data_IF_810468504146
#
_entry.id   IF_810468504146
#
_cell.length_a   1.000
_cell.length_b   1.000
_cell.length_c   1.000
_cell.angle_alpha   90.00
_cell.angle_beta   90.00
_cell.angle_gamma   90.00
#
_symmetry.space_group_name_H-M   'P 1'
#
loop_
_entity.id
_entity.type
_entity.pdbx_description
1 polymer ?
#
# COMPACT_ATOMS: atom_id res chain seq x y z
N UNK A 1 -46.13 -12.55 -13.69
CA UNK A 1 -45.03 -11.72 -14.57
C UNK A 1 -44.24 -10.85 -14.56
N UNK A 2 -44.98 -9.68 -13.46
CA UNK A 2 -44.47 -8.49 -13.75
C UNK A 2 -42.81 -8.05 -12.76
N UNK A 3 -42.57 -8.87 -12.03
CA UNK A 3 -41.70 -9.17 -11.27
C UNK A 3 -40.43 -9.29 -11.94
N UNK A 4 -39.93 -10.56 -12.68
CA UNK A 4 -39.05 -10.74 -13.08
C UNK A 4 -38.45 -9.73 -14.11
N UNK A 5 -39.66 -8.96 -15.45
CA UNK A 5 -38.59 -8.02 -15.82
C UNK A 5 -38.19 -6.67 -15.63
N UNK A 6 -39.38 -6.50 -14.42
CA UNK A 6 -38.37 -5.46 -13.36
C UNK A 6 -37.01 -5.36 -12.54
N UNK A 7 -36.74 -6.80 -12.50
CA UNK A 7 -35.34 -7.58 -11.69
C UNK A 7 -34.30 -7.72 -13.37
N UNK A 8 -35.18 -7.86 -13.82
CA UNK A 8 -34.26 -7.66 -15.05
C UNK A 8 -33.15 -6.42 -15.73
N UNK A 9 -35.15 -5.30 -16.00
CA UNK A 9 -34.52 -4.19 -16.79
C UNK A 9 -33.50 -3.47 -15.16
N UNK A 10 -32.89 -3.63 -13.67
CA UNK A 10 -32.43 -3.46 -12.61
C UNK A 10 -31.11 -3.52 -12.95
N UNK A 11 -30.77 -5.03 -13.56
CA UNK A 11 -29.39 -5.59 -13.44
C UNK A 11 -28.93 -5.22 -14.64
N UNK A 12 -29.79 -5.13 -16.03
CA UNK A 12 -29.19 -4.29 -16.59
C UNK A 12 -28.47 -3.20 -16.44
N UNK A 13 -29.60 -2.05 -15.70
CA UNK A 13 -29.37 -0.78 -15.65
C UNK A 13 -27.68 -0.63 -14.70
N UNK A 14 -27.44 -1.55 -13.87
CA UNK A 14 -26.27 -1.58 -13.22
C UNK A 14 -25.00 -2.03 -13.84
N UNK A 15 -25.51 -2.53 -14.82
CA UNK A 15 -24.42 -3.40 -15.95
C UNK A 15 -24.18 -2.04 -16.43
N UNK A 16 -24.87 -1.32 -17.44
CA UNK A 16 -24.21 0.28 -17.86
C UNK A 16 -24.22 1.12 -17.27
N UNK A 17 -24.41 1.46 -16.00
CA UNK A 17 -23.56 2.13 -15.18
C UNK A 17 -22.40 2.05 -15.04
N UNK A 18 -22.20 0.43 -14.93
CA UNK A 18 -20.53 0.07 -14.27
C UNK A 18 -19.63 0.26 -15.53
N UNK A 19 -19.84 -0.13 -16.69
CA UNK A 19 -19.44 -0.13 -17.77
C UNK A 19 -19.11 1.26 -18.09
N UNK A 20 -20.05 2.58 -17.81
CA UNK A 20 -19.83 3.73 -17.85
C UNK A 20 -19.03 4.07 -17.00
N UNK A 21 -19.20 4.01 -15.96
CA UNK A 21 -17.93 4.31 -14.56
C UNK A 21 -16.23 3.86 -15.34
N UNK A 22 -16.68 2.90 -15.56
CA UNK A 22 -15.00 1.91 -15.84
C UNK A 22 -14.49 2.92 -16.99
N UNK A 23 -15.45 3.64 -17.85
CA UNK A 23 -14.97 4.06 -19.51
C UNK A 23 -14.19 5.12 -18.68
N UNK A 24 -15.43 6.20 -18.02
CA UNK A 24 -14.91 7.19 -17.25
C UNK A 24 -13.40 7.24 -16.18
N UNK A 25 -13.48 6.33 -15.46
CA UNK A 25 -12.02 5.39 -14.84
C UNK A 25 -11.01 5.52 -16.06
N UNK A 26 -11.31 4.63 -16.95
CA UNK A 26 -10.18 4.51 -17.83
C UNK A 26 -10.09 6.11 -18.44
N UNK A 27 -10.46 7.01 -18.92
CA UNK A 27 -10.21 8.41 -19.53
C UNK A 27 -9.58 8.89 -18.54
N UNK A 28 -10.13 9.17 -16.90
CA UNK A 28 -9.01 9.52 -16.06
C UNK A 28 -7.72 9.48 -15.79
N UNK A 29 -7.68 7.81 -15.71
CA UNK A 29 -6.40 7.04 -15.64
C UNK A 29 -5.52 7.30 -16.57
N UNK A 30 -5.58 7.95 -17.74
CA UNK A 30 -4.79 8.81 -18.77
C UNK A 30 -4.28 9.78 -18.81
N UNK A 31 -3.82 10.35 -17.20
CA UNK A 31 -3.48 11.63 -17.22
C UNK A 31 -1.98 11.28 -17.47
N UNK A 32 -1.50 11.85 -18.04
CA UNK A 32 -0.14 11.79 -18.80
C UNK A 32 1.21 11.50 -18.26
N UNK A 33 1.70 9.91 -17.59
CA UNK A 33 2.76 9.62 -17.25
C UNK A 33 3.84 10.46 -17.59
N UNK A 34 4.65 11.23 -16.89
CA UNK A 34 6.04 11.97 -17.52
C UNK A 34 6.13 11.42 -18.79
N UNK A 35 6.33 12.10 -19.61
CA UNK A 35 6.37 11.78 -20.92
C UNK A 35 8.18 11.56 -21.54
N UNK A 36 8.52 10.78 -21.88
CA UNK A 36 10.51 10.49 -21.72
C UNK A 36 10.39 11.38 -22.58
N UNK A 37 11.34 12.76 -22.27
CA UNK A 37 12.19 13.82 -22.90
C UNK A 37 13.45 13.21 -23.92
N UNK A 38 13.64 14.09 -24.96
CA UNK A 38 15.11 13.52 -25.58
C UNK A 38 15.91 14.17 -24.80
N UNK A 39 15.84 14.80 -23.82
CA UNK A 39 16.73 15.60 -23.23
C UNK A 39 17.06 14.09 -21.90
N UNK A 40 16.68 13.87 -21.57
CA UNK A 40 16.84 12.45 -20.41
C UNK A 40 17.85 11.46 -20.84
N UNK A 41 18.46 11.40 -22.36
CA UNK A 41 18.93 10.56 -22.62
C UNK A 41 20.29 10.52 -22.32
N UNK A 42 20.64 11.82 -21.99
CA UNK A 42 22.20 12.40 -21.00
C UNK A 42 22.44 11.96 -19.04
N UNK A 43 20.55 11.90 -18.81
CA UNK A 43 20.57 11.94 -17.42
C UNK A 43 20.27 10.21 -16.68
N UNK A 44 20.86 10.34 -15.64
CA UNK A 44 20.85 9.18 -15.16
C UNK A 44 18.75 8.87 -14.75
N UNK A 45 18.46 7.93 -15.69
CA UNK A 45 17.32 8.13 -15.38
C UNK A 45 16.83 6.88 -14.74
N UNK A 46 15.58 7.16 -13.65
CA UNK A 46 15.70 6.22 -12.37
C UNK A 46 13.61 6.09 -12.69
N UNK A 47 13.34 4.65 -12.58
CA UNK A 47 11.72 4.54 -12.50
C UNK A 47 11.39 4.03 -11.27
N UNK A 48 10.70 4.62 -10.46
CA UNK A 48 9.75 4.64 -9.50
C UNK A 48 8.80 3.77 -9.84
N UNK A 49 8.41 2.52 -9.61
CA UNK A 49 7.23 1.56 -9.09
C UNK A 49 6.62 1.04 -8.04
N UNK A 50 5.49 1.39 -7.81
CA UNK A 50 4.65 1.07 -6.69
C UNK A 50 3.60 1.24 -6.78
N UNK A 51 2.67 1.46 -5.61
CA UNK A 51 1.33 1.53 -5.35
C UNK A 51 0.53 2.80 -5.44
N UNK A 52 0.01 2.88 -4.24
CA UNK A 52 -1.02 3.83 -3.73
C UNK A 52 0.26 4.89 -3.16
N UNK A 53 1.30 4.28 -2.62
CA UNK A 53 2.56 4.94 -1.69
C UNK A 53 3.35 5.68 -2.33
N UNK A 54 3.23 5.07 -4.28
CA UNK A 54 4.60 5.81 -4.57
C UNK A 54 4.21 6.72 -5.86
N UNK A 55 2.17 6.37 -6.28
CA UNK A 55 1.77 7.32 -7.56
C UNK A 55 1.54 8.34 -6.86
N UNK A 56 1.04 9.56 -7.72
CA UNK A 56 1.06 10.99 -7.17
C UNK A 56 -0.57 11.15 -6.93
N UNK A 57 -0.41 11.72 -6.04
CA UNK A 57 -1.36 11.74 -5.02
C UNK A 57 -1.92 13.10 -5.56
N UNK A 58 -3.18 13.23 -5.27
CA UNK A 58 -4.03 14.01 -5.86
C UNK A 58 -4.10 15.23 -6.72
N UNK A 59 -4.54 15.45 -7.52
CA UNK A 59 -4.49 17.13 -8.26
C UNK A 59 -4.14 17.91 -7.33
N UNK A 60 -4.63 18.01 -5.81
CA UNK A 60 -4.08 19.00 -5.15
C UNK A 60 -3.30 19.16 -4.36
N UNK A 61 -2.17 18.19 -4.66
CA UNK A 61 -0.96 18.54 -3.96
C UNK A 61 0.02 18.41 -5.21
N UNK A 62 0.21 19.03 -6.04
CA UNK A 62 0.98 18.41 -7.12
C UNK A 62 2.69 18.70 -6.71
N UNK A 63 3.69 17.79 -7.01
CA UNK A 63 4.99 17.68 -6.63
C UNK A 63 5.27 17.46 -5.11
N UNK A 64 4.64 16.33 -4.29
CA UNK A 64 4.53 16.06 -3.08
C UNK A 64 5.01 14.53 -3.17
N UNK A 65 4.95 13.44 -4.08
CA UNK A 65 5.00 12.69 -4.11
C UNK A 65 6.60 12.07 -3.79
N UNK A 66 6.87 10.88 -2.85
CA UNK A 66 8.41 11.04 -2.93
C UNK A 66 9.38 11.11 -4.38
N UNK A 67 8.98 10.50 -5.31
CA UNK A 67 9.86 9.79 -6.51
C UNK A 67 10.06 11.71 -7.01
N UNK A 68 9.10 12.59 -7.42
CA UNK A 68 9.35 13.95 -7.41
C UNK A 68 9.99 14.36 -6.26
N UNK A 69 10.23 14.54 -5.06
CA UNK A 69 11.24 14.38 -3.83
C UNK A 69 12.18 14.01 -4.02
N UNK A 70 12.43 12.52 -4.39
CA UNK A 70 13.86 12.14 -4.84
C UNK A 70 14.46 12.77 -6.11
N UNK A 71 13.59 13.14 -6.77
CA UNK A 71 14.54 14.14 -7.78
C UNK A 71 14.61 15.20 -7.79
N UNK A 72 14.38 16.22 -6.92
CA UNK A 72 14.78 17.36 -6.09
C UNK A 72 15.80 17.15 -5.55
N UNK A 73 15.96 16.73 -4.25
CA UNK A 73 16.88 16.21 -3.36
C UNK A 73 18.21 15.78 -4.38
N UNK A 74 18.27 14.88 -5.31
CA UNK A 74 19.39 14.52 -6.23
C UNK A 74 19.93 15.46 -7.06
N UNK A 75 18.87 16.31 -7.55
CA UNK A 75 19.46 17.38 -8.29
C UNK A 75 20.06 18.41 -7.63
N UNK A 76 19.95 18.75 -6.14
CA UNK A 76 20.43 19.09 -5.08
C UNK A 76 21.88 18.87 -4.77
N UNK A 77 22.07 17.71 -4.93
CA UNK A 77 23.19 17.15 -4.70
C UNK A 77 24.15 17.48 -6.35
N UNK A 78 23.88 18.12 -6.98
CA UNK A 78 24.45 18.32 -8.39
C UNK A 78 24.43 17.34 -9.60
N UNK A 79 23.51 16.23 -9.35
CA UNK A 79 23.31 15.12 -10.28
C UNK A 79 21.98 15.51 -11.12
N UNK A 80 22.72 14.89 -12.43
CA UNK A 80 21.95 14.97 -13.79
C UNK A 80 21.09 14.00 -13.08
N UNK A 81 19.43 13.79 -13.18
CA UNK A 81 18.67 12.93 -12.52
C UNK A 81 17.46 13.22 -13.29
N UNK A 82 16.65 12.12 -13.79
CA UNK A 82 15.22 12.17 -13.72
C UNK A 82 14.75 11.14 -13.49
N UNK A 83 13.47 11.12 -12.64
CA UNK A 83 12.67 10.25 -12.04
C UNK A 83 10.92 9.93 -12.57
N UNK A 84 11.28 9.12 -13.34
CA UNK A 84 9.39 8.35 -13.41
C UNK A 84 8.66 8.25 -12.68
N UNK A 85 7.98 8.79 -12.29
CA UNK A 85 6.78 7.77 -11.37
C UNK A 85 5.99 7.05 -12.04
N UNK A 86 6.13 5.70 -12.23
CA UNK A 86 5.63 4.58 -12.33
C UNK A 86 3.90 4.04 -11.30
N UNK A 87 4.15 4.98 -10.11
CA UNK A 87 3.63 4.46 -9.56
C UNK A 87 1.78 4.64 -9.71
N UNK A 88 1.43 3.31 -9.24
CA UNK A 88 -0.57 3.57 -9.34
C UNK A 88 -1.79 2.82 -8.27
N UNK A 89 -2.04 3.75 -7.87
CA UNK A 89 -2.49 3.60 -6.27
C UNK A 89 -4.01 2.03 -7.13
N UNK A 90 -4.10 1.68 -5.90
CA UNK A 90 -5.35 0.76 -5.48
C UNK A 90 -4.60 -0.69 -6.62
N UNK A 91 -3.76 -0.52 -6.93
CA UNK A 91 -3.70 -1.64 -7.46
C UNK A 91 -2.45 -2.75 -6.94
N UNK A 92 -2.61 -3.84 -7.49
CA UNK A 92 -1.10 -4.93 -6.80
C UNK A 92 0.21 -5.14 -7.86
N UNK A 93 1.23 -6.20 -7.21
CA UNK A 93 2.15 -6.24 -7.56
C UNK A 93 2.02 -7.17 -8.87
N UNK A 94 1.11 -7.89 -8.84
CA UNK A 94 1.03 -8.42 -10.21
C UNK A 94 0.61 -7.24 -11.79
N UNK A 95 -0.16 -5.87 -11.29
CA UNK A 95 -0.65 -5.95 -12.27
C UNK A 95 1.21 -4.53 -12.41
N UNK A 96 1.63 -4.33 -11.29
CA UNK A 96 2.47 -3.64 -11.96
C UNK A 96 3.56 -4.41 -12.60
N UNK A 97 3.83 -5.53 -12.44
CA UNK A 97 4.86 -6.43 -13.12
C UNK A 97 4.15 -6.67 -14.41
N UNK A 98 3.10 -6.70 -14.87
CA UNK A 98 2.36 -6.45 -16.29
C UNK A 98 2.49 -5.76 -17.01
N UNK A 99 3.29 -4.35 -16.57
CA UNK A 99 3.18 -3.27 -17.43
C UNK A 99 4.98 -2.82 -17.44
N UNK A 100 5.27 -3.45 -16.20
CA UNK A 100 6.83 -3.17 -16.14
C UNK A 100 7.64 -3.29 -17.26
N UNK A 101 7.65 -4.50 -18.38
CA UNK A 101 8.21 -4.51 -19.64
C UNK A 101 7.88 -3.09 -20.45
N UNK A 102 6.27 -2.73 -20.70
CA UNK A 102 6.40 -1.68 -21.41
C UNK A 102 6.75 -0.22 -20.67
N UNK A 103 7.03 0.12 -19.20
CA UNK A 103 7.67 1.05 -18.71
C UNK A 103 9.08 1.10 -18.86
N UNK A 104 10.08 -0.43 -19.03
CA UNK A 104 11.42 -0.61 -19.10
C UNK A 104 11.88 -0.01 -20.74
N UNK A 105 10.63 -0.42 -21.44
CA UNK A 105 11.24 -0.16 -22.82
C UNK A 105 11.26 1.44 -23.24
N UNK A 106 9.57 2.05 -22.92
CA UNK A 106 9.50 3.32 -22.56
C UNK A 106 10.31 4.22 -21.77
N UNK A 107 11.31 3.33 -20.87
CA UNK A 107 11.60 4.86 -20.00
C UNK A 107 13.48 4.56 -19.96
N UNK A 108 13.75 3.08 -20.41
CA UNK A 108 15.02 3.19 -20.77
C UNK A 108 15.69 3.16 -19.52
N UNK A 109 15.54 2.80 -18.31
CA UNK A 109 15.98 3.24 -16.46
C UNK A 109 16.94 2.72 -16.65
N UNK A 110 18.18 3.86 -15.59
CA UNK A 110 19.48 2.81 -15.36
C UNK A 110 19.23 2.01 -13.89
N UNK A 111 17.83 2.88 -13.15
CA UNK A 111 17.70 2.70 -11.81
C UNK A 111 16.14 2.50 -11.83
N UNK A 112 16.06 1.01 -11.00
CA UNK A 112 14.20 0.88 -10.74
C UNK A 112 14.10 0.84 -9.33
N UNK A 113 13.60 1.84 -8.60
CA UNK A 113 13.18 1.76 -7.03
C UNK A 113 11.78 1.12 -6.87
N UNK A 114 11.50 0.24 -6.32
CA UNK A 114 9.93 -1.15 -6.40
C UNK A 114 9.39 -0.74 -4.71
N UNK A 115 8.33 -0.20 -5.05
CA UNK A 115 7.74 0.08 -3.27
C UNK A 115 6.35 -0.79 -3.95
N UNK A 116 6.26 -1.83 -3.63
CA UNK A 116 4.69 -2.85 -3.90
C UNK A 116 4.69 -3.79 -2.48
N UNK A 117 3.59 -4.37 -2.50
CA UNK A 117 3.22 -5.50 -2.01
C UNK A 117 2.33 -5.50 -0.74
N UNK A 118 1.76 -4.13 -0.62
CA UNK A 118 0.78 -3.53 0.43
C UNK A 118 -0.54 -4.14 0.19
N UNK A 119 -1.36 -4.06 -1.11
CA UNK A 119 -2.21 -4.76 -1.73
C UNK A 119 -2.59 -6.08 -1.99
N UNK A 120 -1.09 -7.08 -2.09
CA UNK A 120 -1.59 -7.94 -2.47
C UNK A 120 -1.54 -9.16 -1.44
N UNK A 121 -2.32 -8.54 0.09
CA UNK A 121 -2.96 -9.58 1.02
C UNK A 121 -4.05 -9.29 0.43
N UNK A 122 -4.36 -8.75 -0.44
CA UNK A 122 -5.85 -8.67 -0.95
C UNK A 122 -6.26 -9.71 -1.48
N UNK A 123 -5.01 -10.49 -2.50
CA UNK A 123 -4.95 -11.34 -3.56
C UNK A 123 -5.16 -12.88 -2.91
N UNK A 124 -4.96 -12.48 -1.67
CA UNK A 124 -5.25 -14.01 -0.66
C UNK A 124 -7.24 -14.61 -0.31
N UNK A 125 -7.45 -13.44 -0.03
CA UNK A 125 -9.37 -13.65 -0.20
C UNK A 125 -9.82 -13.59 -1.50
N UNK A 126 -8.85 -13.69 -3.13
CA UNK A 126 -9.87 -13.71 -4.38
C UNK A 126 -9.51 -15.43 -4.57
N UNK A 127 -8.14 -15.45 -4.10
CA UNK A 127 -7.73 -16.94 -4.60
C UNK A 127 -8.54 -18.18 -4.07
N UNK A 128 -9.51 -18.15 -2.79
CA UNK A 128 -9.96 -18.90 -2.45
C UNK A 128 -11.86 -18.92 -2.75
N UNK A 129 -12.00 -17.83 -4.12
CA UNK A 129 -13.01 -17.93 -4.43
C UNK A 129 -13.53 -18.38 -5.84
N UNK A 130 -12.41 -19.59 -6.25
CA UNK A 130 -12.76 -19.89 -7.48
C UNK A 130 -12.76 -21.15 -8.14
N UNK A 131 -14.38 -20.82 -8.18
CA UNK A 131 -15.64 -21.44 -8.94
C UNK A 131 -15.47 -21.94 -10.62
N UNK A 132 -14.84 -20.64 -10.81
CA UNK A 132 -14.93 -19.66 -12.38
C UNK A 132 -13.66 -19.40 -13.12
N UNK A 133 -12.62 -20.20 -13.08
CA UNK A 133 -11.22 -20.38 -13.75
C UNK A 133 -11.56 -20.34 -15.19
N UNK A 134 -11.47 -19.18 -16.04
CA UNK A 134 -11.33 -18.62 -17.42
C UNK A 134 -11.76 -17.67 -18.25
N UNK A 135 -12.80 -16.93 -16.91
CA UNK A 135 -13.03 -15.39 -17.31
C UNK A 135 -12.70 -14.01 -16.67
N UNK A 136 -11.38 -14.05 -16.80
CA UNK A 136 -10.57 -12.74 -15.55
C UNK A 136 -11.00 -11.67 -16.07
N UNK A 137 -11.25 -11.07 -17.43
CA UNK A 137 -12.46 -9.59 -18.03
C UNK A 137 -13.72 -9.44 -17.17
N UNK A 138 -14.62 -10.57 -17.03
CA UNK A 138 -15.89 -10.65 -16.43
C UNK A 138 -15.67 -10.67 -14.92
N UNK A 139 -14.38 -11.14 -14.02
CA UNK A 139 -14.07 -10.69 -12.47
C UNK A 139 -14.05 -9.65 -11.84
N UNK A 140 -13.83 -8.82 -12.75
CA UNK A 140 -13.78 -7.30 -12.54
C UNK A 140 -14.89 -6.32 -12.54
N UNK A 141 -16.41 -6.83 -13.00
CA UNK A 141 -17.41 -6.40 -12.26
C UNK A 141 -18.36 -6.98 -11.55
N UNK A 142 -18.19 -5.31 -10.31
CA UNK A 142 -19.01 -5.67 -9.00
C UNK A 142 -20.58 -6.27 -9.19
N UNK A 143 -20.96 -6.29 -10.46
CA UNK A 143 -22.75 -6.57 -10.76
C UNK A 143 -22.32 -8.26 -10.70
N UNK A 144 -21.44 -8.88 -11.06
CA UNK A 144 -20.77 -10.14 -11.68
C UNK A 144 -20.52 -10.98 -10.48
N UNK A 145 -19.86 -9.90 -9.45
CA UNK A 145 -19.58 -10.19 -7.97
C UNK A 145 -20.82 -10.53 -7.11
N UNK A 146 -21.92 -9.64 -7.32
CA UNK A 146 -22.84 -9.67 -6.43
C UNK A 146 -23.85 -10.50 -7.21
N UNK A 147 -23.81 -10.77 -8.29
CA UNK A 147 -24.85 -12.02 -8.64
C UNK A 147 -24.11 -13.14 -7.82
N UNK A 148 -22.77 -13.65 -8.02
CA UNK A 148 -22.25 -14.62 -7.15
C UNK A 148 -22.55 -14.93 -6.10
N UNK A 149 -22.90 -13.96 -5.32
CA UNK A 149 -22.96 -13.58 -3.81
C UNK A 149 -24.33 -14.20 -3.77
N UNK A 150 -24.93 -13.64 -4.38
CA UNK A 150 -26.62 -13.79 -4.39
C UNK A 150 -26.86 -15.52 -5.08
N UNK A 151 -26.18 -15.87 -5.65
CA UNK A 151 -26.03 -17.51 -6.02
C UNK A 151 -25.20 -18.31 -4.83
N UNK A 152 -24.46 -17.66 -4.76
CA UNK A 152 -23.76 -18.41 -3.50
C UNK A 152 -24.52 -19.16 -2.17
N UNK A 153 -24.37 -20.48 -2.51
CA UNK A 153 -24.88 -21.26 -0.87
C UNK A 153 -24.43 -20.26 0.49
N UNK A 154 -24.98 -19.68 0.96
CA UNK A 154 -24.35 -18.56 2.41
C UNK A 154 -23.80 -19.85 3.34
N UNK A 155 -23.72 -20.92 3.65
CA UNK A 155 -23.34 -21.59 4.23
C UNK A 155 -21.78 -21.90 4.03
N UNK A 156 -21.53 -21.74 2.66
CA UNK A 156 -19.82 -22.08 1.96
C UNK A 156 -19.06 -20.50 2.67
N UNK A 157 -19.54 -19.44 2.33
CA UNK A 157 -19.15 -18.18 2.62
C UNK A 157 -18.83 -17.87 4.60
N UNK A 158 -19.62 -18.17 5.19
CA UNK A 158 -19.15 -17.89 6.71
C UNK A 158 -18.09 -19.17 7.10
N UNK A 159 -17.85 -20.07 6.56
CA UNK A 159 -16.72 -21.09 6.71
C UNK A 159 -15.08 -20.55 6.73
N UNK A 160 -15.39 -19.25 5.68
CA UNK A 160 -14.01 -19.20 4.91
C UNK A 160 -13.50 -18.35 6.16
N UNK A 161 -14.73 -17.23 6.66
CA UNK A 161 -14.42 -15.77 7.08
C UNK A 161 -14.05 -16.19 8.54
N UNK A 162 -14.22 -17.82 9.60
CA UNK A 162 -14.01 -17.75 10.57
C UNK A 162 -12.42 -18.58 10.13
N UNK A 163 -11.75 -18.65 9.19
CA UNK A 163 -10.73 -19.56 9.70
C UNK A 163 -9.68 -18.55 9.98
N UNK A 164 -9.97 -17.05 9.63
CA UNK A 164 -9.16 -15.72 9.52
C UNK A 164 -8.84 -15.29 10.95
N UNK A 165 -9.88 -15.12 12.05
CA UNK A 165 -9.80 -15.10 13.28
C UNK A 165 -8.84 -15.89 14.16
N UNK A 166 -8.90 -17.30 13.14
CA UNK A 166 -7.99 -18.53 14.29
C UNK A 166 -6.08 -18.07 14.10
N UNK A 167 -5.69 -17.07 13.00
CA UNK A 167 -4.81 -16.90 12.04
C UNK A 167 -4.17 -16.06 13.55
N UNK A 168 -5.23 -15.02 13.63
CA UNK A 168 -4.32 -13.95 14.42
C UNK A 168 -4.23 -14.29 16.11
N UNK A 169 -4.64 -15.58 16.27
CA UNK A 169 -4.75 -16.29 17.21
C UNK A 169 -3.38 -17.15 17.70
N UNK A 170 -2.58 -17.42 16.30
CA UNK A 170 -1.72 -18.29 16.87
C UNK A 170 -0.78 -17.05 16.88
N UNK A 171 -0.45 -16.26 16.26
CA UNK A 171 0.59 -15.27 16.62
C UNK A 171 0.51 -14.42 17.49
N UNK A 172 -0.55 -14.16 18.29
CA UNK A 172 -0.84 -13.27 18.80
C UNK A 172 -0.09 -13.94 20.39
N UNK A 173 -0.01 -15.27 20.53
CA UNK A 173 0.61 -15.95 21.38
C UNK A 173 1.85 -15.76 21.33
N UNK A 174 2.78 -16.00 20.11
CA UNK A 174 3.87 -15.68 20.34
C UNK A 174 4.32 -14.14 21.01
N UNK A 175 3.47 -13.25 20.70
CA UNK A 175 3.63 -11.79 21.45
C UNK A 175 3.64 -11.99 23.02
N UNK A 176 2.47 -12.45 22.79
CA UNK A 176 1.83 -12.73 24.44
C UNK A 176 3.26 -13.03 25.41
N UNK A 177 4.16 -14.55 24.79
CA UNK A 177 5.30 -15.25 25.66
C UNK A 177 6.48 -14.67 25.15
N UNK A 178 6.62 -13.59 24.49
CA UNK A 178 8.40 -13.56 24.51
C UNK A 178 8.46 -11.51 24.46
N UNK A 179 7.31 -10.34 24.52
CA UNK A 179 6.87 -9.40 25.20
C UNK A 179 6.27 -9.49 26.28
N UNK A 180 6.83 -8.87 27.46
CA UNK A 180 5.96 -8.48 28.77
C UNK A 180 4.86 -7.86 28.27
N UNK A 181 3.87 -8.11 28.27
CA UNK A 181 2.84 -7.48 27.57
C UNK A 181 2.23 -6.62 28.45
N UNK A 182 2.19 -7.01 30.07
CA UNK A 182 1.82 -5.90 31.23
C UNK A 182 3.33 -5.06 30.95
N UNK A 183 3.91 -4.82 30.31
CA UNK A 183 4.74 -3.74 30.31
C UNK A 183 4.23 -2.82 28.83
N UNK A 184 3.64 -3.48 28.10
CA UNK A 184 3.24 -2.56 26.57
C UNK A 184 1.92 -2.31 27.19
N UNK A 185 1.48 -2.61 27.74
CA UNK A 185 -0.09 -2.08 28.63
C UNK A 185 0.40 -0.89 29.67
N UNK A 186 1.21 -1.16 30.00
CA UNK A 186 1.64 0.04 31.28
C UNK A 186 2.25 1.29 30.31
N UNK A 187 3.26 0.98 29.42
CA UNK A 187 3.35 1.94 28.39
C UNK A 187 2.45 2.71 27.65
N UNK A 188 1.06 1.94 27.34
CA UNK A 188 -0.17 2.49 26.25
C UNK A 188 -0.41 3.38 27.47
N UNK A 189 -0.73 3.80 29.02
CA UNK A 189 -1.12 4.44 30.01
C UNK A 189 -0.61 5.18 29.99
N UNK A 190 0.82 5.17 29.84
CA UNK A 190 1.75 6.37 30.41
C UNK A 190 1.92 7.44 29.43
N UNK A 191 1.36 7.49 28.28
CA UNK A 191 1.89 8.38 27.49
C UNK A 191 1.19 9.80 27.72
N UNK A 192 2.53 10.28 28.28
CA UNK A 192 1.95 11.75 28.42
C UNK A 192 3.04 12.36 27.25
N UNK A 193 3.56 13.82 26.93
CA UNK A 193 4.40 14.21 25.70
C UNK A 193 6.01 13.99 26.29
N UNK A 194 6.25 13.26 27.85
CA UNK A 194 7.23 13.58 28.40
C UNK A 194 8.04 11.91 28.27
N UNK A 195 7.23 11.32 27.79
CA UNK A 195 7.56 9.90 28.03
C UNK A 195 7.40 9.33 27.00
N UNK A 196 6.90 9.99 25.61
CA UNK A 196 6.62 9.20 24.47
C UNK A 196 8.13 9.02 24.17
N UNK A 197 9.48 9.53 23.97
CA UNK A 197 10.45 9.19 23.74
C UNK A 197 11.01 8.46 24.42
N UNK A 198 10.74 7.91 25.85
CA UNK A 198 11.24 7.08 26.06
C UNK A 198 10.65 5.57 25.90
N UNK A 199 8.93 5.75 25.95
CA UNK A 199 8.61 4.40 25.32
C UNK A 199 9.09 3.65 23.81
N UNK A 200 8.95 4.94 23.31
CA UNK A 200 10.02 4.71 21.34
C UNK A 200 10.96 3.66 22.06
N UNK A 201 12.03 4.85 22.78
CA UNK A 201 13.17 3.65 22.89
C UNK A 201 13.23 2.80 23.68
N UNK A 202 12.40 2.54 24.43
CA UNK A 202 12.33 0.77 25.22
C UNK A 202 11.44 0.47 24.00
N UNK A 203 10.68 0.25 22.96
CA UNK A 203 10.07 -0.28 22.27
C UNK A 203 11.29 -0.34 20.94
N UNK A 204 11.72 0.33 20.90
CA UNK A 204 12.64 -0.10 19.60
C UNK A 204 14.08 -0.96 20.22
N UNK A 205 14.67 -1.37 21.76
CA UNK A 205 15.33 -1.99 22.34
C UNK A 205 14.71 -2.96 22.49
N UNK A 206 13.25 -3.46 22.36
CA UNK A 206 12.57 -4.46 22.60
C UNK A 206 12.83 -5.19 21.45
N UNK A 207 12.49 -4.89 20.31
CA UNK A 207 12.57 -5.16 18.60
C UNK A 207 14.03 -4.97 18.09
N UNK A 208 14.81 -4.82 19.07
CA UNK A 208 16.64 -5.02 18.56
C UNK A 208 16.78 -6.37 18.30
N UNK A 209 17.16 -7.36 16.94
CA UNK A 209 17.41 -8.65 16.94
C UNK A 209 16.05 -9.69 16.34
N UNK A 210 14.71 -8.67 16.48
CA UNK A 210 13.85 -9.36 15.58
C UNK A 210 13.52 -8.91 14.42
N UNK A 211 13.27 -10.32 13.72
CA UNK A 211 13.07 -9.98 11.97
C UNK A 211 12.21 -8.66 12.02
N UNK A 212 12.54 -8.50 10.44
CA UNK A 212 11.45 -6.71 9.51
C UNK A 212 10.15 -7.68 10.04
N UNK A 213 9.87 -8.73 9.41
CA UNK A 213 8.42 -8.86 9.19
C UNK A 213 7.68 -8.92 10.63
N UNK A 214 8.45 -9.88 11.58
CA UNK A 214 7.84 -9.47 12.89
C UNK A 214 7.99 -8.55 13.81
N UNK A 215 8.92 -7.42 13.53
CA UNK A 215 8.55 -6.27 13.96
C UNK A 215 7.12 -5.47 13.18
N UNK A 216 7.43 -5.13 11.57
CA UNK A 216 5.84 -4.98 11.43
C UNK A 216 4.60 -5.66 12.28
N UNK A 217 4.56 -6.66 12.29
CA UNK A 217 3.31 -7.44 12.82
C UNK A 217 3.23 -6.55 14.32
N UNK A 218 4.41 -6.78 14.88
CA UNK A 218 4.24 -6.05 15.97
C UNK A 218 3.63 -4.25 16.00
N UNK A 219 4.03 -3.47 15.32
CA UNK A 219 3.67 -2.27 15.02
C UNK A 219 2.15 -2.25 14.90
N UNK A 220 1.64 -3.42 14.04
CA UNK A 220 0.01 -3.38 13.44
C UNK A 220 -0.41 -3.93 14.47
N UNK A 221 -0.23 -4.59 15.32
CA UNK A 221 -1.18 -5.00 16.82
C UNK A 221 -0.61 -3.84 17.56
N UNK A 222 0.35 -3.01 17.69
CA UNK A 222 0.02 -1.88 18.47
C UNK A 222 -1.02 -0.79 18.20
N UNK A 223 -0.94 -1.05 16.78
CA UNK A 223 -2.04 0.10 16.33
C UNK A 223 -3.21 0.09 16.38
N UNK A 224 -3.82 -1.86 16.23
CA UNK A 224 -4.85 -2.27 16.43
C UNK A 224 -5.64 -2.13 17.79
N UNK A 225 -4.64 -2.16 18.88
CA UNK A 225 -4.47 -2.35 20.33
C UNK A 225 -4.90 -0.56 20.52
N UNK A 226 -4.27 -0.01 20.46
CA UNK A 226 -4.64 1.74 20.19
C UNK A 226 -5.71 2.32 19.96
N UNK A 227 -6.12 1.79 18.63
CA UNK A 227 -7.72 2.16 17.78
C UNK A 227 -8.57 1.22 19.26
N UNK A 228 -8.17 0.23 19.48
CA UNK A 228 -9.54 -0.46 20.80
C UNK A 228 -9.55 0.46 21.71
N UNK A 229 -9.01 1.00 21.86
CA UNK A 229 -9.11 1.98 23.01
C UNK A 229 -9.46 3.53 23.18
N UNK A 230 -9.65 3.70 21.60
CA UNK A 230 -9.62 5.11 20.91
C UNK A 230 -10.95 5.66 21.53
N UNK A 231 -11.94 4.59 21.77
CA UNK A 231 -13.35 5.19 22.20
C UNK A 231 -13.86 5.84 23.33
N UNK A 232 -12.59 6.73 23.70
CA UNK A 232 -13.25 7.41 25.06
C UNK A 232 -12.38 8.43 25.52
N UNK A 233 -11.20 8.87 24.78
CA UNK A 233 -10.54 10.12 25.33
C UNK A 233 -10.03 10.97 24.04
N UNK A 234 -10.55 12.38 23.65
CA UNK A 234 -10.72 13.27 22.62
C UNK A 234 -9.17 14.04 22.74
N UNK A 235 -8.10 13.71 23.36
CA UNK A 235 -6.46 14.30 23.77
C UNK A 235 -5.52 13.07 23.01
N UNK A 236 -5.86 12.53 22.21
CA UNK A 236 -5.07 11.26 21.67
C UNK A 236 -5.00 11.43 19.98
N UNK A 237 -6.28 12.06 19.33
CA UNK A 237 -5.61 12.27 17.83
C UNK A 237 -4.74 12.89 17.54
N UNK A 238 -3.81 13.73 18.00
CA UNK A 238 -2.68 14.35 17.32
C UNK A 238 -1.32 13.45 17.69
N UNK A 239 -1.35 12.54 18.53
CA UNK A 239 -0.40 11.44 18.93
C UNK A 239 -0.63 10.34 18.07
N UNK A 240 -1.35 10.10 17.77
CA UNK A 240 -1.90 8.68 16.48
C UNK A 240 -1.68 9.59 15.38
N UNK A 241 -1.81 9.97 15.01
CA UNK A 241 -1.57 11.01 13.84
C UNK A 241 -0.23 11.34 13.55
N UNK A 242 -0.01 12.10 14.71
CA UNK A 242 1.99 12.07 14.80
C UNK A 242 2.91 10.63 15.12
N UNK A 243 1.85 9.56 15.69
CA UNK A 243 2.64 8.25 15.26
C UNK A 243 2.71 7.73 13.79
N UNK A 244 1.49 7.57 13.31
CA UNK A 244 1.04 7.34 12.27
C UNK A 244 1.91 8.21 11.29
N UNK A 245 1.85 9.77 11.24
CA UNK A 245 3.09 10.63 10.06
C UNK A 245 4.09 10.09 10.87
N UNK A 246 4.62 9.83 12.34
CA UNK A 246 6.06 9.54 12.62
C UNK A 246 6.49 7.94 11.55
N UNK A 247 5.70 7.19 12.20
CA UNK A 247 6.06 5.98 11.76
C UNK A 247 6.49 5.79 10.28
N UNK A 248 5.41 6.65 9.40
CA UNK A 248 5.81 7.26 8.06
C UNK A 248 7.07 8.26 7.49
N UNK A 249 7.21 8.87 9.02
CA UNK A 249 8.77 9.39 9.01
C UNK A 249 9.85 8.74 10.13
N UNK A 250 9.48 7.70 10.08
CA UNK A 250 10.59 6.61 10.75
C UNK A 250 11.15 5.99 9.27
N UNK A 251 10.10 5.74 8.08
CA UNK A 251 10.55 6.12 6.53
C UNK A 251 11.78 6.51 5.92
N UNK A 252 12.01 7.71 6.64
CA UNK A 252 13.49 8.54 6.80
C UNK A 252 14.56 7.17 6.56
N UNK A 253 14.24 6.39 7.09
CA UNK A 253 15.43 5.84 7.17
C UNK A 253 15.52 4.39 5.60
N UNK A 254 14.46 4.40 5.69
CA UNK A 254 14.33 3.69 4.01
C UNK A 254 14.43 4.85 2.15
N UNK A 255 14.11 6.04 3.18
CA UNK A 255 14.35 7.38 2.42
C UNK A 255 16.02 7.35 2.25
N UNK A 256 16.78 7.94 2.85
CA UNK A 256 17.63 7.73 3.50
C UNK A 256 18.96 6.51 3.04
N UNK A 257 18.81 5.39 2.96
CA UNK A 257 18.97 4.10 2.38
C UNK A 257 18.87 4.32 0.91
N UNK A 258 17.37 4.39 0.62
CA UNK A 258 17.62 4.31 -0.98
C UNK A 258 18.43 5.48 -1.37
N UNK A 259 18.92 6.96 -0.46
CA UNK A 259 19.40 8.20 -0.96
C UNK A 259 20.76 7.89 -1.24
N UNK A 260 21.62 7.43 0.24
CA UNK A 260 22.77 6.99 0.32
C UNK A 260 22.92 5.81 -0.97
N UNK A 261 21.59 4.81 -1.24
CA UNK A 261 22.16 3.92 -1.78
C UNK A 261 22.33 3.95 -3.09
N UNK A 262 21.32 4.95 -3.60
CA UNK A 262 21.72 5.56 -4.94
C UNK A 262 23.00 6.45 -5.11
N UNK A 263 23.27 7.19 -3.89
CA UNK A 263 24.56 8.37 -4.10
C UNK A 263 25.93 7.27 -4.58
N UNK A 264 26.21 6.14 -3.61
CA UNK A 264 26.72 4.73 -3.85
C UNK A 264 27.00 4.19 -5.38
N UNK A 265 25.92 3.81 -5.48
CA UNK A 265 25.65 2.78 -6.82
C UNK A 265 25.83 4.46 -7.64
N UNK A 266 25.72 5.39 -7.88
CA UNK A 266 25.94 6.33 -8.93
C UNK A 266 27.57 7.08 -8.61
N UNK A 267 28.35 7.17 -7.36
CA UNK A 267 29.39 7.09 -7.44
C UNK A 267 30.54 6.27 -8.09
N UNK A 268 29.66 4.47 -7.80
CA UNK A 268 30.56 3.78 -7.46
C UNK A 268 30.74 3.08 -9.22
N UNK A 269 29.31 3.55 -9.91
CA UNK A 269 29.01 3.01 -11.63
C UNK A 269 29.93 3.92 -12.10
N UNK A 270 30.36 4.56 -12.15
CA UNK A 270 31.26 5.76 -13.25
C UNK A 270 30.77 6.29 -14.62
N UNK A 271 30.31 7.85 -13.63
CA UNK A 271 29.44 8.64 -15.21
C UNK A 271 30.30 9.07 -16.12
#
# INVERSE_FOLDING_TARGET
MKWKQVILVFLITLIFLEVGLQFIAFKFHRRAPDSFRSDDIRKIRILAIGESTTAKETAYRPNTDWPYLLEKRLKEKGYSVVVYNGGRGATTTSFLLSRLPHQIQKYNPHIVISMMGINDHNLFWLKEQSVFGGMGFWRNFRVIRLLAYLVSDKKSWVSSSMKLTRFGERDGRWFRSHLQMERVQEWITEISPQSKERVFNEIEGALKGISIEQQAQFYAFLAEKIDRTHQKLPFFNETVEELYVRSWDLSPKVHFVAEDLIDLIIRKGGA
#
